data_IF_209216041625
#
_entry.id   IF_209216041625
#
_cell.length_a   1.000
_cell.length_b   1.000
_cell.length_c   1.000
_cell.angle_alpha   90.00
_cell.angle_beta   90.00
_cell.angle_gamma   90.00
#
_symmetry.space_group_name_H-M   'P 1'
#
loop_
_entity.id
_entity.type
_entity.pdbx_description
1 polymer ?
#
# COMPACT_ATOMS: atom_id res chain seq x y z
N UNK A 1 -21.01 -5.86 15.40
CA UNK A 1 -21.71 -5.06 16.76
C UNK A 1 -21.34 -3.66 16.30
N UNK A 2 -21.72 -3.09 15.49
CA UNK A 2 -21.36 -1.56 15.00
C UNK A 2 -21.23 -0.37 16.21
N UNK A 3 -19.87 -0.20 16.27
CA UNK A 3 -19.49 1.01 17.05
C UNK A 3 -19.63 2.11 16.46
N UNK A 4 -20.72 2.77 16.83
CA UNK A 4 -21.38 4.65 16.10
C UNK A 4 -20.71 4.76 17.67
N UNK A 5 -19.75 6.23 17.12
CA UNK A 5 -19.32 7.01 17.29
C UNK A 5 -20.22 8.31 17.43
N UNK A 6 -20.98 8.68 18.73
CA UNK A 6 -21.36 9.95 18.72
C UNK A 6 -21.03 11.38 18.87
N UNK A 7 -20.85 12.26 17.89
CA UNK A 7 -20.00 13.60 18.55
C UNK A 7 -21.14 14.45 18.01
N UNK A 8 -21.71 14.97 19.51
CA UNK A 8 -22.74 15.82 19.71
C UNK A 8 -21.98 17.26 19.89
N UNK A 9 -22.32 17.89 19.12
CA UNK A 9 -21.84 19.29 18.76
C UNK A 9 -23.31 20.36 19.20
N UNK A 10 -23.04 21.03 20.61
CA UNK A 10 -24.20 21.98 20.93
C UNK A 10 -24.21 23.22 20.23
N UNK A 11 -24.86 23.58 19.39
CA UNK A 11 -25.36 24.95 18.73
C UNK A 11 -26.02 25.58 20.05
N UNK A 12 -25.44 26.75 20.53
CA UNK A 12 -26.05 27.56 21.56
C UNK A 12 -26.70 28.34 20.70
N UNK A 13 -28.13 28.35 20.11
CA UNK A 13 -28.92 29.43 19.84
C UNK A 13 -29.89 29.99 20.84
N UNK A 14 -29.13 30.84 21.97
CA UNK A 14 -29.97 31.35 23.05
C UNK A 14 -31.50 32.22 21.99
N UNK A 15 -32.58 31.88 21.94
CA UNK A 15 -34.18 32.68 22.39
C UNK A 15 -35.04 31.83 22.33
N UNK A 16 -35.58 32.04 23.47
CA UNK A 16 -37.21 31.57 24.03
C UNK A 16 -37.76 30.64 23.41
N UNK A 17 -38.11 29.00 24.01
CA UNK A 17 -39.03 28.47 23.97
C UNK A 17 -39.54 27.75 22.57
N UNK A 18 -38.74 26.40 22.32
CA UNK A 18 -38.97 25.64 21.50
C UNK A 18 -38.11 24.73 21.10
N UNK A 19 -37.11 24.07 22.18
CA UNK A 19 -35.70 23.04 21.78
C UNK A 19 -36.22 22.08 20.35
N UNK A 20 -35.40 22.43 19.20
CA UNK A 20 -35.65 21.08 18.27
C UNK A 20 -34.08 20.71 18.64
N UNK A 21 -33.91 19.28 18.91
CA UNK A 21 -32.61 18.39 18.82
C UNK A 21 -32.65 18.07 17.20
N UNK A 22 -31.43 18.78 16.55
CA UNK A 22 -31.37 17.71 15.21
C UNK A 22 -29.84 16.54 16.04
N UNK A 23 -30.11 15.76 15.48
CA UNK A 23 -29.01 15.26 15.20
C UNK A 23 -28.83 14.57 13.34
N UNK A 24 -27.16 15.15 13.81
CA UNK A 24 -26.59 15.32 12.39
C UNK A 24 -25.61 14.07 12.60
N UNK A 25 -26.27 13.00 11.79
CA UNK A 25 -25.23 11.58 11.26
C UNK A 25 -24.13 11.44 10.67
N UNK A 26 -23.04 11.83 10.94
CA UNK A 26 -22.08 11.72 10.42
C UNK A 26 -21.51 10.36 10.31
N UNK A 27 -21.79 10.07 8.70
CA UNK A 27 -21.23 8.35 8.61
C UNK A 27 -19.91 8.96 8.27
N UNK A 28 -19.01 8.22 9.09
CA UNK A 28 -17.37 8.57 8.93
C UNK A 28 -16.70 7.72 8.13
N UNK A 29 -17.04 8.03 6.16
CA UNK A 29 -16.78 7.49 5.43
C UNK A 29 -15.42 6.67 6.13
N UNK A 30 -14.85 4.89 6.00
CA UNK A 30 -14.11 4.43 6.15
C UNK A 30 -12.85 5.32 5.31
N UNK A 31 -11.74 6.31 5.74
CA UNK A 31 -11.03 6.39 4.96
C UNK A 31 -9.42 5.75 4.94
N UNK A 32 -8.95 5.29 3.71
CA UNK A 32 -7.80 4.38 3.43
C UNK A 32 -7.01 5.06 3.09
N UNK A 33 -5.87 5.33 3.81
CA UNK A 33 -4.78 6.64 3.89
C UNK A 33 -3.48 5.86 2.97
N UNK A 34 -2.96 6.52 1.96
CA UNK A 34 -1.91 6.42 1.45
C UNK A 34 -0.52 7.06 1.60
N UNK A 35 0.20 6.60 2.16
CA UNK A 35 1.22 7.56 2.60
C UNK A 35 2.98 6.97 2.43
N UNK A 36 4.14 7.72 2.48
CA UNK A 36 5.58 6.77 2.52
C UNK A 36 5.39 6.10 4.31
N UNK A 37 6.46 5.00 3.95
CA UNK A 37 6.47 4.03 5.31
C UNK A 37 7.24 4.93 6.29
N UNK A 38 6.46 4.08 7.57
CA UNK A 38 6.82 4.99 8.49
C UNK A 38 7.75 3.34 9.30
N UNK A 39 8.64 3.87 10.63
CA UNK A 39 8.93 3.20 11.46
C UNK A 39 8.35 2.11 12.20
N UNK A 40 6.81 2.72 12.49
CA UNK A 40 5.93 1.77 13.40
C UNK A 40 5.25 0.57 12.39
N UNK A 41 5.67 0.98 11.14
CA UNK A 41 4.85 0.40 9.72
C UNK A 41 5.45 -1.17 9.58
N UNK A 42 6.58 -1.48 10.01
CA UNK A 42 8.10 -2.46 9.67
C UNK A 42 7.18 -3.73 10.08
N UNK A 43 6.57 -4.02 11.69
CA UNK A 43 6.02 -5.33 11.81
C UNK A 43 5.11 -5.95 10.97
N UNK A 44 4.23 -4.56 10.52
CA UNK A 44 2.97 -4.97 10.34
C UNK A 44 2.98 -5.47 8.74
N UNK A 45 4.09 -4.78 8.13
CA UNK A 45 4.52 -5.20 6.71
C UNK A 45 5.20 -6.26 7.07
N UNK A 46 5.88 -7.11 7.86
CA UNK A 46 7.14 -7.82 7.74
C UNK A 46 5.64 -9.07 8.57
N UNK A 47 4.65 -9.24 9.03
CA UNK A 47 3.36 -9.91 8.76
C UNK A 47 3.11 -10.20 7.42
N UNK A 48 2.25 -9.27 7.15
CA UNK A 48 1.68 -9.72 6.02
C UNK A 48 2.98 -9.79 4.59
N UNK A 49 4.22 -9.75 4.76
CA UNK A 49 5.21 -10.35 3.65
C UNK A 49 5.54 -11.70 4.17
N UNK A 50 5.10 -12.23 5.22
CA UNK A 50 5.98 -13.52 6.29
C UNK A 50 4.35 -14.61 5.90
N UNK A 51 3.41 -13.70 5.66
CA UNK A 51 1.93 -14.51 5.13
C UNK A 51 1.87 -15.11 4.04
N UNK A 52 2.66 -14.53 2.43
CA UNK A 52 2.63 -14.87 1.47
C UNK A 52 3.64 -15.72 1.18
N UNK A 53 4.91 -15.16 2.16
CA UNK A 53 6.10 -16.40 2.29
C UNK A 53 5.44 -17.97 2.36
N UNK A 54 4.44 -18.01 3.43
CA UNK A 54 3.87 -19.23 3.64
C UNK A 54 2.92 -19.76 2.95
N UNK A 55 2.09 -19.23 2.70
CA UNK A 55 0.33 -19.22 2.09
C UNK A 55 0.58 -19.01 0.33
N UNK A 56 1.83 -18.35 0.05
CA UNK A 56 1.79 -17.74 -1.90
C UNK A 56 2.49 -18.21 -2.53
N UNK A 57 2.53 -17.98 -3.49
CA UNK A 57 3.65 -17.96 -4.86
C UNK A 57 4.38 -16.82 -4.77
N UNK A 58 4.12 -15.68 -4.62
CA UNK A 58 4.47 -14.54 -5.04
C UNK A 58 5.44 -14.11 -4.15
N UNK A 59 5.97 -14.77 -3.37
CA UNK A 59 7.37 -14.51 -2.49
C UNK A 59 8.01 -15.68 -3.55
N UNK A 60 9.78 -15.72 -3.75
CA UNK A 60 10.99 -16.42 -3.87
C UNK A 60 11.55 -16.54 -2.64
N UNK A 61 11.51 -16.10 -1.53
CA UNK A 61 11.79 -16.35 0.31
C UNK A 61 11.16 -17.22 0.67
N UNK A 62 11.65 -18.54 0.69
CA UNK A 62 11.34 -20.10 1.30
C UNK A 62 11.09 -20.00 2.95
N UNK A 63 11.59 -18.99 3.59
CA UNK A 63 12.12 -18.58 5.20
C UNK A 63 11.01 -17.83 5.61
N UNK A 64 10.51 -17.25 6.44
CA UNK A 64 9.95 -16.05 7.11
C UNK A 64 11.02 -15.35 7.84
N UNK A 65 11.19 -13.92 7.17
CA UNK A 65 11.72 -13.02 7.58
C UNK A 65 11.20 -12.25 9.43
N UNK A 66 12.76 -12.24 9.82
CA UNK A 66 12.03 -11.41 11.17
C UNK A 66 11.74 -9.80 11.21
N UNK A 67 11.52 -9.22 12.26
CA UNK A 67 11.02 -7.93 11.97
C UNK A 67 12.53 -7.13 11.71
N UNK A 68 13.42 -7.51 12.27
CA UNK A 68 14.41 -6.72 12.34
C UNK A 68 15.09 -6.92 11.07
N UNK A 69 15.06 -8.06 10.14
CA UNK A 69 15.45 -8.32 8.80
C UNK A 69 14.85 -7.66 8.12
N UNK A 70 13.23 -7.48 8.16
CA UNK A 70 12.52 -6.52 7.18
C UNK A 70 12.89 -5.21 7.56
N UNK A 71 13.27 -4.69 8.50
CA UNK A 71 13.70 -3.40 9.26
C UNK A 71 14.82 -3.36 8.28
N UNK A 72 15.82 -3.68 7.99
CA UNK A 72 17.40 -3.12 7.08
C UNK A 72 16.57 -3.71 5.83
N UNK A 73 15.92 -4.00 5.30
CA UNK A 73 15.57 -3.92 3.92
C UNK A 73 14.74 -2.69 3.40
N UNK A 74 13.89 -2.57 4.37
CA UNK A 74 13.14 -1.09 4.26
C UNK A 74 14.12 -0.04 4.59
N UNK A 75 14.69 0.56 5.42
CA UNK A 75 15.98 1.06 5.09
C UNK A 75 16.65 1.33 4.18
N UNK A 76 17.49 0.49 3.70
CA UNK A 76 18.29 0.33 2.59
C UNK A 76 17.70 0.48 1.19
N UNK A 77 16.29 0.28 1.00
CA UNK A 77 15.52 0.58 0.04
C UNK A 77 15.02 2.22 0.10
N UNK A 78 13.89 2.78 1.51
CA UNK A 78 13.25 4.02 1.60
C UNK A 78 14.08 4.63 1.76
N UNK A 79 15.84 5.04 1.59
CA UNK A 79 16.71 5.94 1.55
C UNK A 79 16.97 6.34 0.25
N UNK A 80 16.90 5.40 -1.02
CA UNK A 80 16.83 6.32 -2.40
C UNK A 80 15.57 5.85 -2.99
N UNK A 81 14.64 4.93 -2.55
CA UNK A 81 13.31 4.32 -3.17
C UNK A 81 12.10 5.01 -2.76
N UNK A 82 10.98 5.56 -3.54
CA UNK A 82 9.30 5.25 -3.20
C UNK A 82 9.02 4.14 -2.83
N UNK A 83 8.78 3.91 -0.97
CA UNK A 83 8.22 3.22 -0.54
C UNK A 83 6.28 3.72 -0.38
N UNK A 84 5.58 3.15 -0.50
CA UNK A 84 4.33 3.72 0.17
C UNK A 84 3.42 2.50 1.18
N UNK A 85 2.74 2.48 1.86
CA UNK A 85 1.98 1.75 2.66
C UNK A 85 0.23 2.74 2.23
N UNK A 86 -0.35 1.23 2.40
CA UNK A 86 -1.70 1.75 2.14
C UNK A 86 -2.75 1.06 3.69
N UNK A 87 -2.62 2.30 4.34
CA UNK A 87 -3.80 2.07 6.05
C UNK A 87 -4.76 2.25 6.20
N UNK A 88 -5.41 1.28 6.95
CA UNK A 88 -7.05 1.19 7.04
C UNK A 88 -7.38 0.89 8.33
N UNK A 89 -7.78 2.20 9.08
CA UNK A 89 -8.22 2.35 10.21
C UNK A 89 -6.98 1.99 11.17
N UNK A 90 -5.76 2.29 10.74
CA UNK A 90 -4.29 1.80 11.63
C UNK A 90 -4.06 0.94 11.26
N UNK A 91 -4.23 -0.04 10.47
CA UNK A 91 -3.85 -1.33 10.13
C UNK A 91 -2.77 -0.97 8.65
N UNK A 92 -1.46 -1.29 8.57
CA UNK A 92 -0.92 -1.66 7.17
C UNK A 92 -2.09 -2.51 6.70
N UNK A 93 -1.99 -2.35 5.14
CA UNK A 93 -3.48 -3.14 4.36
C UNK A 93 -3.19 -3.75 3.02
N UNK A 94 -1.85 -2.78 2.96
CA UNK A 94 -0.67 -3.08 1.75
C UNK A 94 0.29 -2.30 1.63
N UNK A 95 1.31 -2.59 0.38
CA UNK A 95 2.65 -1.85 0.06
C UNK A 95 3.29 -1.94 -0.99
N UNK A 96 3.77 -0.69 -1.57
CA UNK A 96 4.62 -1.09 -2.73
C UNK A 96 5.44 -0.38 -2.51
N UNK A 97 6.45 -0.66 -3.35
CA UNK A 97 8.18 0.08 -3.30
C UNK A 97 8.52 -0.78 -5.16
N UNK A 98 9.85 0.47 -4.93
CA UNK A 98 10.34 0.21 -5.64
C UNK A 98 12.47 -0.46 -5.69
N UNK A 99 13.20 -0.88 -5.83
CA UNK A 99 14.38 -1.22 -5.87
C UNK A 99 15.39 -1.50 -7.05
N UNK A 100 16.59 -1.05 -7.25
CA UNK A 100 17.01 -1.44 -8.72
C UNK A 100 17.07 -2.57 -9.29
N UNK A 101 16.73 -2.59 -10.71
CA UNK A 101 16.78 -4.10 -11.52
C UNK A 101 17.64 -4.48 -11.32
N UNK A 102 19.11 -3.97 -11.92
CA UNK A 102 20.74 -4.22 -11.46
C UNK A 102 21.59 -3.35 -11.50
N UNK A 103 22.80 -3.80 -10.37
CA UNK A 103 23.62 -2.64 -10.32
C UNK A 103 24.62 -1.93 -11.42
N UNK A 104 23.92 -2.87 -12.76
CA UNK A 104 25.39 -1.57 -13.51
C UNK A 104 24.76 -0.41 -13.83
N UNK A 105 25.63 0.71 -14.06
CA UNK A 105 25.28 1.83 -14.31
C UNK A 105 24.19 1.94 -15.72
N UNK A 106 23.86 0.78 -16.76
CA UNK A 106 23.32 0.95 -17.91
C UNK A 106 22.06 0.49 -17.66
N UNK A 107 21.96 0.22 -16.11
CA UNK A 107 20.72 0.05 -15.50
C UNK A 107 20.11 1.29 -14.83
N UNK A 108 20.53 2.17 -14.49
CA UNK A 108 20.56 3.06 -13.19
C UNK A 108 18.96 4.04 -13.61
N UNK A 109 18.53 4.02 -14.70
CA UNK A 109 17.32 4.27 -14.63
C UNK A 109 15.79 3.47 -14.95
N UNK A 110 16.19 1.92 -14.92
CA UNK A 110 15.47 1.13 -14.36
C UNK A 110 14.78 0.48 -13.16
N UNK A 111 13.81 -0.18 -12.77
CA UNK A 111 13.47 -0.09 -11.40
C UNK A 111 12.94 -1.59 -11.50
N UNK A 112 12.69 -2.37 -10.48
CA UNK A 112 11.99 -3.56 -10.24
C UNK A 112 10.59 -3.17 -9.21
N UNK A 113 9.51 -3.07 -9.47
CA UNK A 113 8.24 -2.55 -8.18
C UNK A 113 7.74 -3.95 -7.98
N UNK A 114 7.83 -3.83 -6.72
CA UNK A 114 7.37 -4.65 -5.29
C UNK A 114 5.87 -4.44 -4.91
N UNK A 115 4.66 -5.28 -5.16
CA UNK A 115 3.56 -4.86 -4.50
C UNK A 115 2.74 -6.28 -3.52
N UNK A 116 2.44 -5.98 -2.45
CA UNK A 116 1.64 -7.12 -1.25
C UNK A 116 0.40 -6.18 -0.81
N UNK A 117 -0.74 -6.75 -0.73
CA UNK A 117 -1.54 -6.55 -0.34
C UNK A 117 -2.29 -7.05 0.44
N UNK A 118 -3.07 -7.31 1.66
CA UNK A 118 -3.93 -7.60 2.31
C UNK A 118 -5.21 -8.73 1.81
N UNK A 119 -5.40 -9.60 1.88
CA UNK A 119 -6.24 -10.67 1.18
C UNK A 119 -7.21 -9.47 1.22
N UNK A 120 -8.23 -9.18 2.32
CA UNK A 120 -8.93 -8.44 2.72
C UNK A 120 -9.27 -7.24 2.07
N UNK A 121 -8.35 -6.83 1.56
CA UNK A 121 -7.95 -5.55 0.77
C UNK A 121 -8.15 -5.88 -0.87
N UNK A 122 -7.75 -6.54 -1.40
CA UNK A 122 -7.82 -6.59 -2.79
C UNK A 122 -9.20 -6.53 -3.25
N UNK A 123 -9.07 -6.37 -4.58
CA UNK A 123 -10.64 -5.71 -5.32
C UNK A 123 -11.22 -4.10 -4.87
N UNK A 124 -10.51 -3.80 -3.82
CA UNK A 124 -11.30 -2.48 -3.38
C UNK A 124 -10.70 -0.82 -4.18
N UNK A 125 -9.52 -1.31 -4.92
CA UNK A 125 -8.80 -0.28 -5.49
C UNK A 125 -7.32 0.01 -4.84
N UNK A 126 -7.22 -0.43 -4.25
CA UNK A 126 -5.69 0.04 -3.40
C UNK A 126 -4.52 -0.12 -3.45
N UNK A 127 -4.46 -1.65 -4.36
CA UNK A 127 -3.59 -1.56 -5.25
C UNK A 127 -3.06 -0.57 -6.73
N UNK A 128 -4.15 -0.09 -7.08
CA UNK A 128 -4.34 0.82 -7.79
C UNK A 128 -3.96 2.33 -7.54
N UNK A 129 -4.08 2.71 -6.50
CA UNK A 129 -3.67 3.67 -6.03
C UNK A 129 -2.33 3.61 -5.53
N UNK A 130 -1.90 2.74 -4.53
CA UNK A 130 -0.34 2.59 -4.49
C UNK A 130 0.56 2.78 -5.92
N UNK A 131 -0.20 1.73 -6.54
CA UNK A 131 1.16 1.50 -8.19
C UNK A 131 0.95 3.27 -8.46
N UNK A 132 -0.13 3.94 -8.45
CA UNK A 132 -0.38 5.15 -8.97
C UNK A 132 0.32 6.37 -8.22
N UNK A 133 0.51 6.06 -6.87
CA UNK A 133 1.51 6.99 -6.18
C UNK A 133 3.23 6.67 -6.45
N UNK A 134 3.28 4.87 -6.79
CA UNK A 134 4.77 5.16 -7.35
C UNK A 134 5.48 5.42 -8.03
N UNK A 135 4.19 5.21 -9.25
CA UNK A 135 4.57 5.48 -10.68
C UNK A 135 4.44 6.63 -11.00
N UNK A 136 3.90 8.18 -10.28
CA UNK A 136 4.02 9.33 -10.38
C UNK A 136 5.40 9.63 -9.78
N UNK A 137 5.75 8.84 -8.81
CA UNK A 137 6.97 9.84 -8.14
C UNK A 137 7.96 9.33 -9.04
N UNK A 138 8.68 7.78 -9.62
CA UNK A 138 9.28 6.94 -10.14
C UNK A 138 9.63 8.33 -11.44
N UNK A 139 7.92 8.24 -12.26
CA UNK A 139 8.56 9.58 -13.22
C UNK A 139 9.11 11.01 -12.29
N UNK A 140 8.96 11.58 -11.53
CA UNK A 140 9.14 13.16 -11.20
C UNK A 140 11.07 12.62 -10.79
N UNK A 141 11.41 11.40 -10.50
CA UNK A 141 12.01 11.33 -9.61
C UNK A 141 13.40 10.83 -11.25
N UNK A 142 12.54 10.84 -12.38
CA UNK A 142 13.49 10.88 -13.71
C UNK A 142 13.85 9.28 -14.58
N UNK A 143 13.29 8.12 -13.77
CA UNK A 143 13.33 6.59 -13.95
C UNK A 143 12.48 6.71 -15.34
N UNK A 144 12.65 5.39 -16.07
CA UNK A 144 12.43 5.57 -17.33
C UNK A 144 11.43 4.22 -17.36
N UNK A 145 12.15 2.83 -16.68
CA UNK A 145 11.50 1.72 -17.05
C UNK A 145 11.14 0.93 -15.67
N UNK A 146 10.26 0.27 -15.43
CA UNK A 146 9.49 -0.15 -14.18
C UNK A 146 9.23 -1.34 -14.92
N UNK A 147 10.22 -2.14 -14.18
CA UNK A 147 9.82 -3.59 -14.32
C UNK A 147 8.85 -4.86 -13.28
N UNK A 148 7.79 -5.27 -13.37
CA UNK A 148 7.83 -6.27 -12.50
C UNK A 148 8.16 -8.10 -12.81
N UNK A 149 8.58 -8.51 -11.62
CA UNK A 149 8.48 -10.07 -11.93
C UNK A 149 7.47 -10.74 -11.08
N UNK A 150 6.81 -11.15 -11.98
CA UNK A 150 5.54 -12.04 -11.54
C UNK A 150 5.36 -13.37 -11.80
N UNK A 151 5.16 -14.54 -10.77
CA UNK A 151 4.94 -16.04 -11.17
C UNK A 151 3.73 -16.19 -11.64
N UNK A 152 4.22 -16.90 -13.23
CA UNK A 152 3.64 -16.97 -14.28
C UNK A 152 1.97 -17.59 -13.60
N UNK A 153 1.92 -18.29 -12.67
CA UNK A 153 0.37 -18.61 -12.30
C UNK A 153 -0.38 -17.56 -11.38
N UNK A 154 0.30 -16.38 -11.16
CA UNK A 154 -0.23 -15.30 -10.42
C UNK A 154 -1.10 -14.64 -11.52
N UNK A 155 -2.16 -15.08 -12.13
CA UNK A 155 -2.77 -14.91 -13.28
C UNK A 155 -3.37 -13.46 -12.46
N UNK A 156 -3.95 -12.79 -11.35
CA UNK A 156 -4.53 -11.39 -10.99
C UNK A 156 -3.14 -10.56 -10.88
N UNK A 157 -2.06 -11.00 -10.56
CA UNK A 157 -1.32 -9.93 -10.62
C UNK A 157 -0.86 -9.62 -12.30
N UNK A 158 -0.83 -10.11 -13.07
CA UNK A 158 -0.58 -9.90 -14.19
C UNK A 158 -1.91 -9.21 -15.15
N UNK A 159 -2.73 -9.57 -14.42
CA UNK A 159 -4.22 -8.82 -15.02
C UNK A 159 -4.23 -7.45 -14.47
N UNK A 160 -3.69 -7.30 -13.54
CA UNK A 160 -3.51 -6.56 -12.63
C UNK A 160 -1.86 -5.56 -12.94
N UNK A 161 -1.30 -5.62 -13.12
CA UNK A 161 -0.56 -4.35 -13.93
C UNK A 161 -0.49 -4.91 -15.70
N UNK A 162 -1.14 -5.18 -16.62
CA UNK A 162 -1.55 -5.00 -17.89
C UNK A 162 -2.74 -3.88 -17.68
N UNK A 163 -3.30 -3.69 -16.69
CA UNK A 163 -4.28 -2.66 -16.40
C UNK A 163 -3.67 -1.23 -16.28
N UNK A 164 -2.87 -1.22 -15.30
CA UNK A 164 -1.85 -0.33 -15.18
C UNK A 164 -0.92 0.17 -16.27
N UNK A 165 -0.58 -0.77 -17.23
CA UNK A 165 -0.44 0.19 -18.56
C UNK A 165 1.24 -0.88 -18.99
N UNK A 166 1.76 -1.96 -18.25
CA UNK A 166 2.78 -2.73 -18.07
C UNK A 166 2.07 -3.64 -19.00
N UNK A 167 3.32 -4.00 -19.94
CA UNK A 167 3.51 -4.97 -21.45
C UNK A 167 4.12 -6.30 -20.59
N UNK A 168 3.61 -7.36 -20.92
CA UNK A 168 4.33 -8.78 -21.33
C UNK A 168 5.76 -8.63 -21.83
N UNK A 169 6.75 -9.05 -21.51
CA UNK A 169 8.01 -9.06 -22.71
C UNK A 169 8.09 -10.28 -22.35
N UNK A 170 8.25 -11.16 -21.50
CA UNK A 170 8.33 -12.55 -21.23
C UNK A 170 7.94 -13.71 -20.77
N UNK A 171 7.56 -14.76 -20.96
CA UNK A 171 6.91 -15.93 -19.76
C UNK A 171 7.80 -16.24 -18.86
#
# INVERSE_FOLDING_TARGET
MNNLAYAIVPIIHCSFLNYSLFIVHYSFKKYMFYRKIEEQDIPQITELYNWYIVNGVESFETEPLTVEQMRRRVEDISRQFPYYVAVDEGRVVGYCYVHLWKERAAYARTLETTIYLHPDAKRRGTGTELMRLLIADCRRLGFKVLISCITGENRASIDFHRRLGFEQVSL
#
